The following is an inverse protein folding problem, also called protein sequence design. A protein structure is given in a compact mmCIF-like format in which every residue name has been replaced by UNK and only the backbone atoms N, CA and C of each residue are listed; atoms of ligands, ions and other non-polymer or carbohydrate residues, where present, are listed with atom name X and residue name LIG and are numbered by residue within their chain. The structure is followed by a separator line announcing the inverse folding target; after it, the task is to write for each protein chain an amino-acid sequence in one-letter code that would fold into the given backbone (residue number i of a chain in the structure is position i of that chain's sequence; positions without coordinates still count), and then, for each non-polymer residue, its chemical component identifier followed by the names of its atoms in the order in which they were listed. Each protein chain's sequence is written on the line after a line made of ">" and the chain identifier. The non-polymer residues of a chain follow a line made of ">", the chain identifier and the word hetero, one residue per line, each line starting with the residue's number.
data_IF_849519916575
#
_entry.id   IF_849519916575
#
_cell.length_a   1.000
_cell.length_b   1.000
_cell.length_c   1.000
_cell.angle_alpha   90.00
_cell.angle_beta   90.00
_cell.angle_gamma   90.00
#
_symmetry.space_group_name_H-M   'P 1'
#
loop_
_entity.id
_entity.type
_entity.pdbx_description
1 polymer ?
#
# COMPACT_ATOMS: atom_id res chain seq x y z
N UNK A 1 -3.02 -0.57 -6.89
CA UNK A 1 -3.36 -1.36 -6.57
C UNK A 1 -4.62 -2.05 -7.46
N UNK A 2 -4.53 -2.69 -8.31
CA UNK A 2 -5.09 -3.17 -9.05
C UNK A 2 -6.37 -4.34 -8.55
N UNK A 3 -6.05 -4.90 -7.60
CA UNK A 3 -6.88 -6.23 -6.62
C UNK A 3 -6.36 -6.36 -4.89
N UNK A 4 -6.60 -5.60 -3.93
CA UNK A 4 -6.22 -5.95 -2.84
C UNK A 4 -6.17 -7.15 -1.62
N UNK A 5 -7.95 -7.57 -1.98
CA UNK A 5 -8.48 -8.70 -1.77
C UNK A 5 -8.94 -9.76 -2.76
N UNK A 6 -8.04 -10.33 -3.36
CA UNK A 6 -8.82 -11.42 -4.61
C UNK A 6 -8.69 -12.94 -4.49
N UNK A 7 -9.53 -14.17 -4.83
CA UNK A 7 -8.92 -14.93 -4.63
C UNK A 7 -8.78 -16.07 -6.36
N UNK A 8 -7.69 -16.29 -5.83
CA UNK A 8 -7.20 -17.11 -7.51
C UNK A 8 -7.67 -18.50 -7.43
N UNK A 9 -7.43 -19.40 -8.41
CA UNK A 9 -7.18 -20.94 -8.83
C UNK A 9 -6.21 -21.19 -10.01
N UNK A 10 -5.47 -22.04 -9.21
CA UNK A 10 -4.32 -22.29 -10.44
C UNK A 10 -3.44 -22.52 -10.45
N UNK A 11 -2.44 -22.96 -10.63
CA UNK A 11 -0.55 -23.17 -10.53
C UNK A 11 0.71 -22.80 -10.87
N UNK A 12 1.27 -22.91 -10.08
CA UNK A 12 2.87 -22.29 -10.32
C UNK A 12 3.98 -23.20 -10.83
N UNK A 13 4.77 -23.36 -11.70
CA UNK A 13 5.74 -24.30 -12.13
C UNK A 13 7.52 -23.88 -11.42
N UNK A 14 8.24 -24.53 -10.97
CA UNK A 14 8.69 -23.91 -9.91
C UNK A 14 10.08 -24.74 -9.48
N UNK A 15 11.06 -25.20 -9.90
CA UNK A 15 11.85 -26.39 -9.83
C UNK A 15 11.75 -27.45 -10.28
N UNK A 16 10.83 -27.51 -11.54
CA UNK A 16 10.29 -28.97 -11.94
C UNK A 16 9.09 -29.59 -10.98
N UNK A 17 8.84 -28.74 -9.91
CA UNK A 17 7.79 -28.96 -9.07
C UNK A 17 6.40 -28.25 -9.17
N UNK A 18 5.57 -29.00 -10.09
CA UNK A 18 4.30 -28.19 -9.32
C UNK A 18 3.33 -27.98 -8.48
N UNK A 19 2.93 -26.64 -7.96
CA UNK A 19 2.32 -26.16 -7.23
C UNK A 19 0.51 -26.36 -7.69
N UNK A 20 -0.04 -26.86 -6.96
CA UNK A 20 -1.40 -25.80 -7.35
C UNK A 20 -2.23 -25.41 -6.22
N UNK A 21 -2.83 -24.67 -6.64
CA UNK A 21 -3.62 -23.47 -5.44
C UNK A 21 -4.94 -23.53 -6.43
N UNK A 22 -5.92 -23.40 -5.00
CA UNK A 22 -7.62 -23.12 -5.07
C UNK A 22 -8.03 -22.06 -4.06
N UNK A 23 -8.59 -21.48 -4.37
CA UNK A 23 -8.89 -19.75 -4.05
C UNK A 23 -8.35 -19.47 -2.74
N UNK A 24 -6.68 -19.42 -3.59
CA UNK A 24 -6.14 -18.88 -2.73
C UNK A 24 -6.25 -16.97 -2.69
N UNK A 25 -5.44 -16.67 -1.37
CA UNK A 25 -5.46 -15.09 -1.20
C UNK A 25 -4.65 -14.66 -2.54
N UNK A 26 -5.33 -13.90 -3.32
CA UNK A 26 -4.32 -12.99 -4.26
C UNK A 26 -4.03 -11.47 -4.09
N UNK A 27 -2.77 -10.98 -4.23
CA UNK A 27 -3.44 -9.14 -4.26
C UNK A 27 -2.77 -9.30 -5.76
N UNK A 28 -2.93 -7.74 -6.79
CA UNK A 28 -2.38 -7.93 -7.94
C UNK A 28 -2.45 -5.88 -7.96
N UNK A 29 -1.24 -5.89 -8.86
CA UNK A 29 -1.08 -3.96 -8.74
C UNK A 29 -0.51 -3.80 -9.98
N UNK A 30 -0.46 -2.38 -10.53
CA UNK A 30 0.07 -2.18 -11.62
C UNK A 30 0.77 -0.89 -11.60
N UNK A 31 1.97 -0.83 -11.45
CA UNK A 31 2.47 0.63 -11.44
C UNK A 31 3.13 0.29 -12.44
N UNK A 32 3.28 1.63 -13.83
CA UNK A 32 3.22 1.85 -14.71
C UNK A 32 3.27 3.29 -15.31
N UNK A 33 4.37 3.97 -15.75
CA UNK A 33 3.84 5.35 -16.16
C UNK A 33 4.81 6.63 -15.37
N UNK A 34 4.54 7.70 -16.46
CA UNK A 34 5.48 9.08 -15.88
C UNK A 34 5.10 9.52 -14.77
N UNK A 35 4.43 9.13 -13.65
CA UNK A 35 4.08 9.85 -12.48
C UNK A 35 4.85 8.43 -11.43
N UNK A 36 5.59 7.65 -11.73
CA UNK A 36 6.17 7.02 -11.00
C UNK A 36 6.85 7.46 -9.79
N UNK A 37 6.90 7.40 -8.08
CA UNK A 37 7.76 7.82 -7.33
C UNK A 37 8.57 8.00 -7.50
N UNK A 38 9.15 9.09 -6.76
CA UNK A 38 10.97 9.22 -6.69
C UNK A 38 11.25 8.41 -5.34
N UNK A 39 10.39 8.40 -4.63
CA UNK A 39 10.94 7.50 -3.66
C UNK A 39 9.32 6.58 -3.00
N UNK A 40 9.93 5.27 -2.54
CA UNK A 40 8.14 4.24 -2.02
C UNK A 40 8.71 3.52 -1.52
N UNK A 41 7.76 3.08 0.16
CA UNK A 41 8.08 1.80 0.67
C UNK A 41 6.26 1.33 0.62
N UNK A 42 6.33 -0.28 0.67
CA UNK A 42 4.99 -1.11 0.35
C UNK A 42 5.17 -2.06 1.54
N UNK A 43 4.51 -2.53 1.97
CA UNK A 43 4.21 -3.09 2.71
C UNK A 43 2.73 -4.26 2.45
N UNK A 44 2.63 -5.42 1.47
CA UNK A 44 1.32 -6.21 1.59
C UNK A 44 1.49 -7.30 2.38
N UNK A 45 0.60 -8.57 2.65
CA UNK A 45 0.17 -9.26 3.12
C UNK A 45 -1.03 -9.74 3.13
N UNK A 46 -1.28 -11.23 3.13
CA UNK A 46 -2.76 -11.76 2.78
C UNK A 46 -2.49 -13.25 3.37
N UNK A 47 -1.27 -13.48 3.91
CA UNK A 47 -1.33 -14.90 5.04
C UNK A 47 -1.56 -14.31 6.65
N UNK A 48 -2.33 -14.01 7.41
CA UNK A 48 -2.42 -13.62 8.44
C UNK A 48 -2.98 -14.64 9.72
N UNK A 49 -2.40 -14.91 10.80
CA UNK A 49 -2.79 -15.20 11.59
C UNK A 49 -3.00 -14.38 13.00
N UNK A 50 -3.82 -15.25 13.90
CA UNK A 50 -3.80 -14.25 15.35
C UNK A 50 -2.90 -14.09 16.03
N UNK A 51 -2.43 -13.14 16.63
CA UNK A 51 -1.26 -12.90 17.07
C UNK A 51 -1.29 -13.48 18.20
N UNK A 52 -0.52 -14.55 19.07
CA UNK A 52 -0.23 -15.36 20.03
C UNK A 52 -0.91 -16.45 20.19
N UNK A 53 -1.68 -16.93 19.12
CA UNK A 53 -2.36 -18.04 18.82
C UNK A 53 -1.41 -19.15 18.13
N UNK A 54 -1.71 -20.35 18.64
CA UNK A 54 -1.01 -21.38 17.83
C UNK A 54 -1.18 -22.47 17.06
N UNK A 55 -2.58 -22.06 16.31
CA UNK A 55 -3.40 -23.31 15.49
C UNK A 55 -3.22 -22.50 14.33
N UNK A 56 -2.43 -21.88 13.26
CA UNK A 56 -1.82 -21.19 13.04
C UNK A 56 -3.20 -20.95 11.97
N UNK A 57 -4.12 -20.80 11.83
CA UNK A 57 -5.16 -20.86 11.33
C UNK A 57 -5.52 -19.50 10.23
N UNK A 58 -5.74 -19.61 9.16
CA UNK A 58 -5.24 -18.30 8.46
C UNK A 58 -6.48 -17.34 8.68
N UNK A 59 -6.49 -15.84 9.03
CA UNK A 59 -7.20 -15.02 9.38
C UNK A 59 -7.87 -14.63 7.66
N UNK A 60 -8.90 -14.05 7.64
CA UNK A 60 -9.37 -13.14 6.52
C UNK A 60 -9.16 -11.88 6.43
N UNK A 61 -7.99 -11.89 6.29
CA UNK A 61 -7.02 -10.25 6.15
C UNK A 61 -6.34 -10.16 4.87
N UNK A 62 -6.52 -8.86 4.57
CA UNK A 62 -5.45 -8.34 3.30
C UNK A 62 -5.00 -7.09 4.01
N UNK A 63 -3.82 -7.00 3.77
CA UNK A 63 -2.84 -5.48 3.81
C UNK A 63 -2.75 -4.97 2.93
N UNK A 64 -2.71 -3.69 2.67
CA UNK A 64 -2.17 -2.70 1.39
C UNK A 64 -1.86 -2.09 2.44
N UNK A 65 0.41 -1.71 2.84
CA UNK A 65 0.27 0.30 3.08
C UNK A 65 1.20 0.29 2.60
N UNK A 66 1.29 1.50 2.15
CA UNK A 66 2.19 2.14 1.31
C UNK A 66 2.86 3.56 1.58
N UNK A 67 3.49 4.41 1.48
CA UNK A 67 4.19 5.37 0.88
C UNK A 67 4.92 5.89 0.28
N UNK A 68 4.65 7.08 -0.42
CA UNK A 68 5.37 7.74 -1.60
C UNK A 68 5.48 9.27 -1.77
N UNK A 69 7.02 9.53 -2.34
CA UNK A 69 6.67 11.09 -2.86
C UNK A 69 6.37 10.58 -4.22
N UNK A 70 5.25 11.21 -4.71
CA UNK A 70 4.71 11.62 -5.97
C UNK A 70 4.91 13.16 -6.35
N UNK A 71 4.66 12.91 -7.76
CA UNK A 71 4.80 14.49 -8.60
C UNK A 71 3.40 14.19 -9.81
N UNK A 72 2.82 15.70 -8.99
CA UNK A 72 1.33 15.43 -9.85
C UNK A 72 1.69 16.07 -11.04
N UNK A 73 1.04 16.19 -12.73
CA UNK A 73 1.06 16.98 -13.92
C UNK A 73 1.12 19.01 -13.67
N UNK A 74 1.68 19.40 -14.04
CA UNK A 74 1.80 20.54 -13.41
C UNK A 74 1.58 20.98 -12.46
N UNK A 75 2.38 20.44 -10.98
CA UNK A 75 3.08 20.93 -10.03
C UNK A 75 4.25 20.24 -10.09
N UNK A 76 4.82 21.58 -9.35
CA UNK A 76 6.54 21.77 -9.65
C UNK A 76 7.23 20.69 -8.07
N UNK A 77 6.23 20.62 -7.27
CA UNK A 77 6.71 19.96 -6.05
C UNK A 77 6.54 18.59 -5.56
N UNK A 78 6.97 17.61 -4.91
CA UNK A 78 6.52 16.43 -4.74
C UNK A 78 5.29 16.48 -3.36
N UNK A 79 4.62 15.79 -3.31
CA UNK A 79 4.40 15.17 -2.12
C UNK A 79 4.01 13.78 -1.85
N UNK A 80 4.07 13.88 -0.64
CA UNK A 80 4.02 12.66 0.35
C UNK A 80 2.80 12.28 0.72
N UNK A 81 2.22 11.31 0.06
CA UNK A 81 0.86 10.11 0.06
C UNK A 81 1.19 8.74 1.05
N UNK A 82 0.23 8.36 1.56
CA UNK A 82 0.14 7.14 2.15
C UNK A 82 -1.04 6.30 2.20
N UNK A 83 -1.37 5.22 2.30
CA UNK A 83 -2.32 4.91 2.39
C UNK A 83 -1.93 3.29 3.37
N UNK A 84 -3.38 2.62 4.59
CA UNK A 84 -3.08 1.81 5.08
C UNK A 84 -4.38 1.50 4.77
N UNK A 85 -4.50 0.17 3.71
CA UNK A 85 -5.69 -0.39 3.73
C UNK A 85 -6.33 -1.21 3.78
N UNK A 86 -7.14 -1.99 4.37
CA UNK A 86 -7.20 -3.41 4.98
C UNK A 86 -8.34 -4.15 4.55
N UNK A 87 -8.52 -5.35 4.18
CA UNK A 87 -9.46 -5.91 4.35
C UNK A 87 -9.59 -6.81 5.35
N UNK A 88 -11.06 -7.09 6.41
CA UNK A 88 -10.81 -7.93 7.40
C UNK A 88 -12.36 -8.44 7.45
N UNK A 89 -12.66 -9.67 7.19
CA UNK A 89 -14.12 -10.22 7.68
C UNK A 89 -14.98 -9.50 6.40
N UNK A 90 -14.82 -9.45 5.16
CA UNK A 90 -15.58 -9.17 4.40
C UNK A 90 -15.61 -7.34 4.34
N UNK A 91 -15.39 -6.79 5.30
CA UNK A 91 -15.23 -5.23 5.38
C UNK A 91 -14.04 -4.67 4.79
N UNK A 92 -13.91 -3.51 4.71
CA UNK A 92 -13.12 -2.74 3.94
C UNK A 92 -12.68 -1.46 4.78
N UNK A 93 -11.58 -1.22 4.81
CA UNK A 93 -11.00 0.02 5.39
C UNK A 93 -9.82 1.04 4.95
N UNK A 94 -10.38 1.32 4.32
CA UNK A 94 -9.38 2.55 3.22
C UNK A 94 -8.54 3.60 3.47
N UNK A 95 -7.94 3.65 4.84
CA UNK A 95 -6.81 4.78 5.28
C UNK A 95 -6.13 5.63 4.51
N UNK A 96 -6.53 6.38 4.53
CA UNK A 96 -5.92 7.31 3.65
C UNK A 96 -5.84 9.16 3.56
N UNK A 97 -4.74 10.14 3.44
CA UNK A 97 -4.81 10.95 3.83
C UNK A 97 -6.32 11.98 3.73
N UNK A 98 -7.02 11.72 2.90
CA UNK A 98 -8.81 12.31 2.55
C UNK A 98 -9.33 12.12 3.57
N UNK A 99 -9.31 10.83 4.55
CA UNK A 99 -10.24 10.45 5.87
C UNK A 99 -9.45 10.49 6.98
N UNK A 100 -8.38 10.28 6.63
CA UNK A 100 -7.39 9.76 8.01
C UNK A 100 -6.15 10.57 8.15
N UNK A 101 -5.41 10.65 9.25
CA UNK A 101 -3.46 10.66 9.37
C UNK A 101 -2.94 9.57 9.36
N UNK A 102 -2.56 9.63 8.33
CA UNK A 102 -1.72 8.29 7.72
C UNK A 102 0.07 9.03 7.87
N UNK A 103 0.70 8.24 8.98
CA UNK A 103 2.05 8.59 9.14
C UNK A 103 2.90 7.38 9.12
N UNK A 104 3.89 7.23 8.83
CA UNK A 104 5.56 6.39 8.58
C UNK A 104 7.03 6.64 9.24
N UNK A 105 7.49 5.63 9.67
CA UNK A 105 8.53 5.22 9.74
C UNK A 105 9.40 4.43 8.80
N UNK A 106 10.13 4.58 8.01
CA UNK A 106 10.86 3.40 7.09
C UNK A 106 12.30 3.78 7.49
N UNK A 107 13.02 2.33 7.58
CA UNK A 107 14.66 2.55 7.43
C UNK A 107 15.20 2.37 6.28
N UNK A 108 16.67 2.78 6.21
CA UNK A 108 17.15 2.43 4.64
C UNK A 108 17.31 1.05 4.35
N UNK A 109 16.56 -0.09 5.10
CA UNK A 109 16.12 -1.57 4.87
C UNK A 109 15.80 -1.95 6.45
N UNK A 110 15.25 -2.72 6.55
CA UNK A 110 14.71 -3.93 7.53
C UNK A 110 13.14 -3.76 8.67
N UNK A 111 12.95 -2.45 8.95
CA UNK A 111 12.06 -2.11 9.20
C UNK A 111 10.94 -1.06 8.59
N UNK A 112 9.68 -1.12 8.79
CA UNK A 112 8.98 -0.64 8.08
C UNK A 112 7.44 -0.19 9.35
N UNK A 113 7.26 0.83 9.56
CA UNK A 113 6.16 1.49 10.36
C UNK A 113 5.68 2.46 10.00
N UNK A 114 3.74 1.92 10.43
CA UNK A 114 3.04 2.74 9.50
C UNK A 114 2.13 3.01 10.81
N UNK A 115 1.27 4.39 10.45
CA UNK A 115 0.00 3.75 11.49
C UNK A 115 -1.31 5.12 10.45
N UNK A 116 -2.29 4.79 10.54
CA UNK A 116 -3.90 5.66 9.93
C UNK A 116 -4.32 5.87 11.63
N UNK A 117 -5.12 6.92 11.57
CA UNK A 117 -6.23 7.77 12.26
C UNK A 117 -7.12 8.15 11.81
N UNK A 118 -8.39 7.87 11.70
CA UNK A 118 -9.55 8.16 11.02
C UNK A 118 -9.77 9.71 11.81
N UNK A 119 -9.79 10.56 11.05
CA UNK A 119 -10.24 11.84 11.11
C UNK A 119 -11.47 12.40 11.62
N UNK A 120 -12.42 12.46 12.59
CA UNK A 120 -13.89 12.94 12.56
C UNK A 120 -13.95 14.29 12.81
N UNK A 121 -15.42 14.38 11.86
CA UNK A 121 -16.48 15.35 11.40
C UNK A 121 -16.18 15.48 10.25
N UNK A 122 -14.72 15.79 9.73
CA UNK A 122 -15.06 16.46 7.88
C UNK A 122 -14.90 15.14 6.47
N UNK A 123 -14.88 13.59 6.79
CA UNK A 123 -14.32 12.68 6.45
C UNK A 123 -15.82 12.77 5.25
N UNK A 124 -16.44 12.76 4.15
CA UNK A 124 -17.02 12.02 3.25
C UNK A 124 -17.90 10.62 3.54
N UNK A 125 -16.82 10.28 3.62
CA UNK A 125 -16.39 8.38 4.34
C UNK A 125 -17.50 8.13 5.58
N UNK A 126 -18.36 8.08 6.17
CA UNK A 126 -19.06 7.56 7.66
C UNK A 126 -18.32 6.49 7.69
N UNK A 127 -16.89 6.38 8.31
CA UNK A 127 -16.06 5.54 8.93
C UNK A 127 -16.28 5.68 10.35
N UNK A 128 -15.89 4.34 11.18
CA UNK A 128 -16.34 4.87 12.54
C UNK A 128 -14.78 5.34 12.82
N UNK A 129 -15.03 5.57 14.17
CA UNK A 129 -13.62 6.00 15.19
C UNK A 129 -12.63 4.53 15.11
N UNK A 130 -11.47 4.57 13.61
CA UNK A 130 -10.55 3.73 13.43
C UNK A 130 -8.95 4.11 13.72
N UNK A 131 -8.44 3.19 14.46
CA UNK A 131 -7.06 3.21 14.21
C UNK A 131 -6.14 2.10 13.93
N UNK A 132 -5.40 2.21 12.75
CA UNK A 132 -3.91 0.98 12.66
C UNK A 132 -3.04 1.64 13.04
N UNK A 133 -2.30 0.09 13.30
CA UNK A 133 -1.10 0.30 13.76
C UNK A 133 -0.31 -1.36 12.63
N UNK A 134 0.79 -0.93 11.94
CA UNK A 134 1.39 -1.67 11.07
C UNK A 134 2.54 -1.90 11.40
N UNK A 135 3.71 -2.78 11.73
CA UNK A 135 4.79 -2.92 12.31
C UNK A 135 5.42 -3.82 11.60
N UNK A 136 6.68 -3.65 10.79
CA UNK A 136 7.47 -4.82 9.86
C UNK A 136 8.69 -4.90 9.83
N UNK A 137 9.30 -6.60 10.01
CA UNK A 137 10.69 -5.97 10.41
C UNK A 137 11.37 -7.24 9.00
N UNK A 138 12.50 -6.79 8.27
CA UNK A 138 13.13 -8.42 8.23
C UNK A 138 14.54 -8.36 8.19
N UNK A 139 14.69 -9.53 8.27
CA UNK A 139 16.59 -9.65 8.26
C UNK A 139 17.06 -10.60 7.00
N UNK A 140 16.57 -11.02 6.15
CA UNK A 140 16.06 -11.48 4.88
C UNK A 140 17.47 -9.55 4.19
N UNK A 141 18.74 -9.65 3.60
CA UNK A 141 18.66 -9.01 2.59
C UNK A 141 18.32 -8.02 1.24
N UNK A 142 16.90 -9.33 1.09
CA UNK A 142 16.17 -8.61 -0.20
C UNK A 142 16.67 -8.93 -0.98
N UNK A 143 15.76 -8.86 -2.20
CA UNK A 143 16.23 -9.24 -3.42
C UNK A 143 15.98 -7.52 -4.34
N UNK A 144 17.29 -7.02 -5.01
CA UNK A 144 17.75 -5.79 -5.52
C UNK A 144 16.93 -6.31 -7.09
N UNK A 145 15.66 -5.25 -7.49
CA UNK A 145 15.27 -5.33 -8.53
C UNK A 145 14.74 -3.88 -8.99
N UNK A 146 14.58 -4.53 -10.59
CA UNK A 146 14.71 -3.47 -12.25
C UNK A 146 13.19 -2.35 -11.34
N UNK A 147 13.38 -1.26 -11.24
CA UNK A 147 11.66 -0.40 -11.47
C UNK A 147 12.38 0.39 -12.54
N UNK A 148 11.28 1.55 -12.70
CA UNK A 148 11.15 2.45 -14.07
C UNK A 148 11.82 3.90 -13.23
N UNK A 149 12.47 4.29 -13.69
CA UNK A 149 12.98 5.76 -13.47
C UNK A 149 12.59 6.86 -14.56
N UNK A 150 12.74 8.07 -13.95
CA UNK A 150 12.48 8.90 -15.05
C UNK A 150 13.73 9.17 -15.74
N UNK A 151 14.37 9.00 -17.52
CA UNK A 151 15.56 9.35 -18.37
C UNK A 151 16.21 7.89 -17.77
N UNK A 152 16.57 7.18 -17.20
CA UNK A 152 17.04 5.83 -17.18
C UNK A 152 16.54 4.91 -17.39
N UNK A 153 15.13 4.59 -17.85
CA UNK A 153 14.27 3.11 -18.18
C UNK A 153 14.16 2.47 -16.57
N UNK A 154 14.53 1.15 -17.18
CA UNK A 154 14.47 0.02 -15.80
C UNK A 154 16.13 0.04 -15.16
N UNK A 155 15.77 0.80 -14.14
CA UNK A 155 17.05 0.76 -13.26
C UNK A 155 17.23 -0.22 -12.04
N UNK A 156 18.03 -0.76 -11.30
CA UNK A 156 18.43 -1.53 -9.93
C UNK A 156 17.76 -0.13 -8.84
N UNK A 157 17.05 0.35 -8.76
CA UNK A 157 16.32 1.25 -7.57
C UNK A 157 15.17 0.64 -6.82
N UNK A 158 14.77 -0.93 -6.52
CA UNK A 158 14.08 -1.30 -5.72
C UNK A 158 14.57 -2.26 -5.29
N UNK A 159 14.11 -2.39 -3.59
CA UNK A 159 14.99 -3.77 -3.44
C UNK A 159 13.40 -4.31 -2.51
N UNK A 160 13.05 -5.81 -2.64
CA UNK A 160 11.87 -6.38 -2.08
C UNK A 160 12.34 -7.60 -1.47
N UNK A 161 11.39 -8.42 -0.36
CA UNK A 161 11.22 -9.51 -0.03
C UNK A 161 10.01 -9.98 0.69
N UNK A 162 9.56 -10.91 0.20
CA UNK A 162 8.20 -11.56 1.10
C UNK A 162 8.23 -12.50 2.15
N UNK A 163 9.89 -12.29 3.09
CA UNK A 163 10.12 -13.07 4.12
C UNK A 163 9.97 -11.64 5.30
N UNK A 164 8.84 -11.09 5.18
CA UNK A 164 8.84 -10.10 6.07
C UNK A 164 8.10 -10.40 7.35
N UNK A 165 8.52 -10.64 8.13
CA UNK A 165 7.56 -10.53 9.87
C UNK A 165 6.82 -8.73 9.57
N UNK A 166 5.11 -9.33 9.52
CA UNK A 166 4.16 -8.05 9.51
C UNK A 166 3.51 -8.32 10.64
N UNK A 167 2.91 -7.13 11.53
CA UNK A 167 1.69 -7.39 12.63
C UNK A 167 1.17 -6.41 12.38
N UNK A 168 0.09 -6.22 12.44
CA UNK A 168 -1.50 -5.62 11.97
C UNK A 168 -1.91 -5.24 13.21
N UNK A 169 -2.43 -4.44 13.72
CA UNK A 169 -3.48 -3.77 14.94
C UNK A 169 -4.27 -3.02 14.72
N UNK A 170 -5.59 -3.32 14.37
CA UNK A 170 -6.76 -2.28 14.59
C UNK A 170 -7.84 -2.00 15.79
N UNK A 171 -7.83 -0.61 15.92
CA UNK A 171 -8.86 -0.47 16.45
C UNK A 171 -10.20 0.05 16.31
N UNK A 172 -11.15 -0.05 16.57
CA UNK A 172 -12.66 0.18 16.20
C UNK A 172 -13.41 0.95 17.53
N UNK A 173 -13.71 2.09 17.49
CA UNK A 173 -14.06 3.22 18.99
C UNK A 173 -13.45 2.62 20.14
N UNK A 174 -11.87 2.11 19.91
CA UNK A 174 -11.04 1.99 21.33
C UNK A 174 -11.08 0.39 21.63
N UNK A 175 -11.72 -0.60 20.92
CA UNK A 175 -11.58 -1.67 21.41
C UNK A 175 -10.60 -2.41 19.66
N UNK A 176 -10.20 -3.37 20.38
CA UNK A 176 -9.17 -4.01 19.47
C UNK A 176 -9.74 -4.92 18.66
N UNK A 177 -10.17 -4.95 17.48
CA UNK A 177 -10.31 -4.88 16.52
C UNK A 177 -9.83 -6.66 15.88
N UNK A 178 -8.28 -6.31 15.37
CA UNK A 178 -7.49 -7.36 15.22
C UNK A 178 -6.33 -6.91 15.72
N UNK A 179 -5.76 -8.18 15.97
CA UNK A 179 -4.11 -8.16 16.46
C UNK A 179 -3.32 -9.52 15.80
N UNK A 180 -2.72 -9.31 14.75
CA UNK A 180 -2.84 -10.57 13.87
C UNK A 180 -1.16 -10.08 13.63
N UNK A 181 -0.63 -11.46 13.04
CA UNK A 181 1.05 -11.42 12.30
C UNK A 181 1.04 -12.37 11.41
N UNK A 182 1.54 -12.45 10.16
CA UNK A 182 2.52 -13.08 9.59
C UNK A 182 4.23 -13.20 9.02
N UNK A 183 4.77 -13.52 8.69
CA UNK A 183 5.88 -13.71 8.17
C UNK A 183 6.08 -13.89 6.76
N UNK A 184 5.04 -14.00 6.62
CA UNK A 184 5.11 -13.85 4.56
C UNK A 184 4.75 -12.46 4.19
N UNK A 185 4.98 -11.69 4.90
CA UNK A 185 4.65 -10.46 4.32
C UNK A 185 5.79 -9.90 3.00
N UNK A 186 4.92 -9.23 2.11
CA UNK A 186 5.97 -8.41 0.74
C UNK A 186 6.32 -7.32 1.61
N UNK A 187 7.50 -6.58 1.88
CA UNK A 187 8.24 -5.24 2.13
C UNK A 187 8.98 -4.92 1.10
N UNK A 188 9.01 -3.76 0.54
CA UNK A 188 9.28 -2.99 -0.44
C UNK A 188 10.09 -1.83 -0.02
N UNK A 189 11.50 -1.40 -0.76
CA UNK A 189 11.29 0.04 -0.96
C UNK A 189 12.29 0.18 -2.14
N UNK A 190 11.38 1.74 -2.69
CA UNK A 190 12.01 2.06 -3.73
C UNK A 190 12.87 3.46 -4.44
N UNK A 191 13.15 3.88 -5.18
CA UNK A 191 13.75 5.25 -5.28
C UNK A 191 14.89 5.99 -4.54
N UNK A 192 14.80 6.48 -4.29
CA UNK A 192 15.61 7.24 -3.07
C UNK A 192 15.85 8.90 -2.87
N UNK A 193 16.53 9.37 -2.19
CA UNK A 193 17.95 8.19 -1.62
C UNK A 193 17.40 7.66 -0.08
N UNK A 194 18.16 6.66 0.00
CA UNK A 194 17.88 5.71 1.03
C UNK A 194 18.89 5.70 1.85
N UNK A 195 19.25 6.75 3.05
CA UNK A 195 20.62 6.91 3.51
C UNK A 195 19.88 6.75 5.13
N UNK A 196 19.01 7.45 5.11
CA UNK A 196 18.73 7.40 6.65
C UNK A 196 17.24 7.30 6.53
N UNK A 197 16.81 7.61 7.74
CA UNK A 197 15.07 7.25 8.18
C UNK A 197 14.30 8.16 7.95
N UNK A 198 13.19 7.41 7.07
CA UNK A 198 12.19 8.48 5.92
C UNK A 198 10.96 8.26 7.31
N UNK A 199 10.83 9.23 7.95
CA UNK A 199 9.62 9.84 8.67
C UNK A 199 8.63 10.63 8.01
N UNK A 200 7.55 10.96 7.83
CA UNK A 200 6.34 11.22 6.96
C UNK A 200 4.92 11.26 7.51
N UNK A 201 4.23 11.69 7.24
CA UNK A 201 2.71 12.16 6.87
C UNK A 201 2.05 11.96 5.96
N UNK A 202 1.71 11.17 5.25
CA UNK A 202 0.73 11.61 4.49
C UNK A 202 -0.08 12.42 4.02
N UNK A 203 -0.04 13.89 2.87
CA UNK A 203 -1.37 14.55 2.90
C UNK A 203 -1.73 14.40 1.27
N UNK A 204 -2.55 14.98 0.82
CA UNK A 204 -3.37 15.12 -0.33
C UNK A 204 -2.78 16.88 -0.42
N UNK A 205 -2.52 17.22 -1.46
CA UNK A 205 -2.75 18.92 -2.04
C UNK A 205 -3.76 19.27 -2.11
N UNK A 206 -4.31 20.64 -1.46
CA UNK A 206 -5.41 21.12 -1.98
C UNK A 206 -6.46 21.12 -2.71
N UNK A 207 -5.27 20.90 -4.34
CA UNK A 207 -5.73 20.55 -5.99
C UNK A 207 -6.82 19.14 -5.97
N UNK A 208 -5.64 18.47 -5.15
CA UNK A 208 -6.19 16.96 -5.01
C UNK A 208 -7.38 16.63 -4.54
N UNK A 209 -7.44 16.91 -3.14
CA UNK A 209 -8.80 17.54 -2.39
C UNK A 209 -10.20 17.80 -2.72
N UNK A 210 -9.55 18.87 -3.71
CA UNK A 210 -10.61 20.02 -4.69
C UNK A 210 -11.89 18.76 -5.66
N UNK A 211 -10.65 18.02 -6.23
CA UNK A 211 -10.76 17.12 -7.69
C UNK A 211 -11.65 15.68 -6.76
N UNK A 212 -10.91 15.21 -5.56
CA UNK A 212 -11.81 14.11 -4.61
C UNK A 212 -13.00 14.67 -4.23
N UNK A 213 -13.47 15.89 -3.95
CA UNK A 213 -14.66 16.21 -3.13
C UNK A 213 -15.59 16.55 -4.72
N UNK A 214 -15.26 16.55 -6.13
CA UNK A 214 -16.04 16.54 -7.01
C UNK A 214 -16.75 15.28 -7.28
N UNK A 215 -17.41 15.21 -7.09
CA UNK A 215 -18.65 13.65 -7.57
C UNK A 215 -18.57 13.77 -9.16
N UNK A 216 -17.65 13.51 -9.71
CA UNK A 216 -17.10 13.35 -10.92
C UNK A 216 -17.34 12.21 -11.94
N UNK A 217 -17.79 12.12 -12.79
CA UNK A 217 -17.95 10.57 -13.56
C UNK A 217 -16.45 11.30 -14.23
N UNK A 218 -15.35 10.43 -14.07
CA UNK A 218 -14.39 10.25 -14.42
C UNK A 218 -14.05 9.94 -15.93
N UNK A 219 -14.50 9.10 -16.72
CA UNK A 219 -15.33 9.13 -18.04
C UNK A 219 -15.23 10.11 -19.07
N UNK A 220 -16.10 10.90 -18.39
CA UNK A 220 -16.66 12.11 -18.82
C UNK A 220 -15.41 13.42 -18.59
N UNK A 221 -14.74 13.74 -17.37
CA UNK A 221 -13.74 14.44 -17.62
C UNK A 221 -12.68 14.49 -18.24
N UNK A 222 -12.40 12.93 -18.82
CA UNK A 222 -11.53 12.84 -19.78
C UNK A 222 -11.54 12.89 -21.09
N UNK A 223 -13.34 12.80 -21.79
CA UNK A 223 -13.97 13.45 -22.80
C UNK A 223 -13.82 15.20 -23.58
N UNK A 224 -13.45 15.66 -22.38
CA UNK A 224 -13.15 17.38 -22.43
C UNK A 224 -11.36 17.71 -22.62
N UNK A 225 -11.48 19.19 -22.53
CA UNK A 225 -10.15 19.78 -21.99
C UNK A 225 -8.95 19.02 -21.86
N UNK A 226 -9.01 18.27 -20.60
CA UNK A 226 -8.03 17.53 -19.93
C UNK A 226 -7.59 16.28 -20.56
N UNK A 227 -8.32 15.77 -21.68
CA UNK A 227 -7.96 14.52 -22.59
C UNK A 227 -6.08 14.66 -23.06
N UNK A 228 -5.63 16.04 -22.81
CA UNK A 228 -4.22 15.55 -23.11
C UNK A 228 -3.62 15.06 -21.87
N UNK A 229 -4.27 15.09 -20.35
CA UNK A 229 -3.36 14.57 -19.28
C UNK A 229 -3.93 12.77 -19.25
N UNK A 230 -4.70 12.59 -20.17
CA UNK A 230 -4.41 11.39 -20.10
C UNK A 230 -3.75 9.88 -20.42
N UNK A 231 -3.20 9.24 -19.16
CA UNK A 231 -1.76 8.25 -19.47
C UNK A 231 -2.31 7.57 -21.20
N UNK A 232 -1.11 7.56 -21.57
CA UNK A 232 -1.00 6.85 -22.78
C UNK A 232 -1.12 5.34 -22.61
N UNK A 233 -2.50 4.87 -23.09
CA UNK A 233 -3.06 3.74 -23.15
C UNK A 233 -4.08 3.12 -21.84
N UNK A 234 -4.94 4.44 -21.68
CA UNK A 234 -6.51 3.89 -21.47
C UNK A 234 -7.14 4.68 -22.36
#
# INVERSE_FOLDING_TARGET
>A
VLMADGRSDGWVEWGGKRYEFRDAPTYAEKNWGAGFPSKWWWIQCNAFTKYGDTTKDLLDISLTSVGALRKLPGVSNEEAVGMVAIHYNGRFFPLTPGNSKVSWSVTPWGTWNATAVVMNEESSENLPKLRAEVTSISKSPGTPLRAPTDGQGLAVVCRDTFEGEVRLKVWEDDELLVDAISKDGGLEIGGGPWEDVWSAEGTYSPAVKALLELDLDWEDVFKGPLEQLRPPGL
#
